data_IF_933855224119
#
_entry.id   IF_933855224119
#
_cell.length_a   1.000
_cell.length_b   1.000
_cell.length_c   1.000
_cell.angle_alpha   90.00
_cell.angle_beta   90.00
_cell.angle_gamma   90.00
#
_symmetry.space_group_name_H-M   'P 1'
#
loop_
_entity.id
_entity.type
_entity.pdbx_description
1 polymer ?
#
# COMPACT_ATOMS: atom_id res chain seq x y z
N UNK A 1 2.55 22.05 4.69
CA UNK A 1 1.95 21.29 5.96
C UNK A 1 3.32 20.40 6.86
N UNK A 2 2.97 21.23 8.21
CA UNK A 2 3.58 20.69 9.19
C UNK A 2 3.19 18.91 9.93
N UNK A 3 4.09 18.22 9.45
CA UNK A 3 4.08 17.20 10.17
C UNK A 3 3.58 16.54 11.75
N UNK A 4 4.03 17.13 12.26
CA UNK A 4 4.06 17.38 14.32
C UNK A 4 2.75 18.27 14.36
N UNK A 5 1.98 18.88 13.50
CA UNK A 5 0.23 19.46 14.02
C UNK A 5 -0.42 17.81 13.47
N UNK A 6 -0.07 17.36 12.16
CA UNK A 6 -0.98 16.24 11.81
C UNK A 6 -0.77 14.85 13.14
N UNK A 7 0.54 14.67 13.46
CA UNK A 7 0.86 14.03 14.26
C UNK A 7 -0.08 13.69 15.79
N UNK A 8 0.03 15.02 16.18
CA UNK A 8 -1.06 15.50 17.45
C UNK A 8 -2.57 15.36 17.01
N UNK A 9 -2.82 15.69 16.10
CA UNK A 9 -4.41 15.82 15.97
C UNK A 9 -4.45 14.35 15.31
N UNK A 10 -4.12 13.20 15.03
CA UNK A 10 -3.93 11.80 14.78
C UNK A 10 -3.84 11.52 16.35
N UNK A 11 -3.22 11.48 17.19
CA UNK A 11 -2.90 11.24 18.67
C UNK A 11 -4.10 11.47 19.45
N UNK A 12 -4.42 12.64 19.09
CA UNK A 12 -5.59 13.50 20.15
C UNK A 12 -7.25 12.51 19.81
N UNK A 13 -7.26 12.00 19.03
CA UNK A 13 -8.46 11.41 18.57
C UNK A 13 -8.30 10.09 18.75
N UNK A 14 -6.97 9.60 19.19
CA UNK A 14 -6.95 8.38 19.69
C UNK A 14 -6.75 7.11 18.04
N UNK A 15 -6.49 7.65 16.79
CA UNK A 15 -6.03 7.19 15.43
C UNK A 15 -4.73 7.02 15.69
N UNK A 16 -4.34 5.48 14.89
CA UNK A 16 -3.29 5.23 14.35
C UNK A 16 -2.87 4.96 12.84
N UNK A 17 -3.76 5.55 12.61
CA UNK A 17 -3.32 6.03 10.92
C UNK A 17 -3.77 7.08 10.53
N UNK A 18 -3.27 7.55 9.41
CA UNK A 18 -3.61 9.07 8.83
C UNK A 18 -3.85 8.63 7.25
N UNK A 19 -5.36 8.74 6.42
CA UNK A 19 -5.25 8.47 5.27
C UNK A 19 -5.22 9.96 4.38
N UNK A 20 -4.13 10.46 3.61
CA UNK A 20 -4.22 11.65 2.89
C UNK A 20 -4.00 11.78 1.37
N UNK A 21 -4.22 12.61 0.68
CA UNK A 21 -3.79 12.63 -1.16
C UNK A 21 -2.23 12.52 -1.12
N UNK A 22 -1.94 11.64 -2.12
CA UNK A 22 -0.64 11.61 -2.11
C UNK A 22 0.34 12.07 -2.30
N UNK A 23 0.07 13.43 -3.27
CA UNK A 23 0.88 14.07 -3.53
C UNK A 23 1.44 15.00 -2.81
N UNK A 24 0.82 15.01 -1.56
CA UNK A 24 0.69 15.83 -0.01
C UNK A 24 1.86 14.97 0.56
N UNK A 25 2.54 14.03 0.63
CA UNK A 25 3.14 12.71 1.19
C UNK A 25 5.26 13.23 0.52
N UNK A 26 5.50 13.23 1.40
CA UNK A 26 7.37 13.48 1.16
C UNK A 26 7.50 12.18 2.47
N UNK A 27 9.26 11.84 1.95
CA UNK A 27 10.14 11.28 2.64
C UNK A 27 10.04 11.96 4.22
N UNK A 28 10.64 12.77 4.24
CA UNK A 28 10.15 13.17 5.58
C UNK A 28 8.71 13.04 6.57
N UNK A 29 7.93 13.34 5.85
CA UNK A 29 6.86 13.28 6.20
C UNK A 29 6.16 11.81 6.89
N UNK A 30 6.07 10.80 6.27
CA UNK A 30 6.51 9.73 6.58
C UNK A 30 7.18 9.16 7.42
N UNK A 31 8.38 9.49 7.50
CA UNK A 31 9.82 9.23 8.25
C UNK A 31 8.76 9.81 9.88
N UNK A 32 8.15 10.86 10.04
CA UNK A 32 7.76 11.89 11.27
C UNK A 32 6.60 10.73 11.56
N UNK A 33 5.74 9.90 11.15
CA UNK A 33 4.66 9.08 10.92
C UNK A 33 5.00 7.84 12.08
N UNK A 34 6.06 7.06 10.74
CA UNK A 34 6.54 5.76 11.35
C UNK A 34 7.11 5.96 12.77
N UNK A 35 7.97 6.89 13.06
CA UNK A 35 8.49 7.17 14.54
C UNK A 35 7.59 7.39 15.39
N UNK A 36 6.20 7.56 14.98
CA UNK A 36 5.47 7.61 16.23
C UNK A 36 4.23 6.16 16.28
N UNK A 37 4.41 5.33 15.18
CA UNK A 37 3.39 4.24 15.24
C UNK A 37 2.66 4.17 14.49
N UNK A 38 2.55 5.79 13.15
CA UNK A 38 1.57 6.26 12.57
C UNK A 38 1.53 5.33 11.31
N UNK A 39 0.13 4.82 10.84
CA UNK A 39 0.79 4.11 9.63
C UNK A 39 0.15 5.84 8.59
N UNK A 40 0.47 5.46 7.42
CA UNK A 40 0.02 6.38 6.37
C UNK A 40 -0.07 5.87 4.96
N UNK A 41 -1.68 6.29 4.88
CA UNK A 41 -2.41 5.67 3.66
C UNK A 41 -2.66 6.87 2.68
N UNK A 42 -2.25 6.32 1.24
CA UNK A 42 -2.56 7.30 0.23
C UNK A 42 -3.45 7.07 -0.51
N UNK A 43 -4.51 8.20 -1.02
CA UNK A 43 -5.55 8.61 -1.90
C UNK A 43 -5.65 9.46 -2.93
N UNK A 44 -6.26 9.08 -3.78
CA UNK A 44 -6.52 8.05 -4.45
C UNK A 44 -5.38 7.70 -5.65
N UNK A 45 -4.96 6.80 -5.54
CA UNK A 45 -3.83 6.11 -6.60
C UNK A 45 -4.23 5.73 -7.66
N UNK A 46 -4.22 5.58 -8.96
CA UNK A 46 -4.76 5.11 -10.12
C UNK A 46 -3.82 4.92 -11.11
N UNK A 47 -2.58 5.64 -10.97
CA UNK A 47 -1.32 5.65 -12.28
C UNK A 47 -0.51 4.23 -11.28
N UNK A 48 -0.08 3.94 -12.51
CA UNK A 48 1.15 2.80 -11.78
C UNK A 48 2.44 3.42 -11.73
N UNK A 49 2.50 4.24 -12.11
CA UNK A 49 4.51 5.11 -11.57
C UNK A 49 4.40 5.63 -10.15
N UNK A 50 2.94 6.02 -10.04
CA UNK A 50 2.49 6.80 -8.56
C UNK A 50 2.45 5.59 -7.25
N UNK A 51 1.94 4.24 -8.02
CA UNK A 51 1.80 3.25 -7.09
C UNK A 51 2.52 2.98 -7.00
N UNK A 52 3.71 2.92 -7.67
CA UNK A 52 5.46 2.51 -7.36
C UNK A 52 6.32 3.17 -6.51
N UNK A 53 6.10 4.34 -7.18
CA UNK A 53 7.23 5.48 -5.90
C UNK A 53 6.22 5.12 -4.43
N UNK A 54 4.73 5.28 -4.18
CA UNK A 54 4.52 5.38 -2.87
C UNK A 54 4.62 4.34 -1.93
N UNK A 55 4.71 3.03 -3.06
CA UNK A 55 5.04 1.76 -2.28
C UNK A 55 6.33 1.56 -1.45
N UNK A 56 7.28 2.24 -2.79
CA UNK A 56 8.74 1.98 -2.29
C UNK A 56 9.59 3.13 -1.34
N UNK A 57 8.85 4.10 -1.61
CA UNK A 57 8.46 5.57 -0.53
C UNK A 57 8.41 5.20 1.01
N UNK A 58 7.80 3.98 0.82
CA UNK A 58 7.24 3.02 2.27
C UNK A 58 5.91 3.32 2.89
N UNK A 59 4.61 3.92 1.91
CA UNK A 59 3.36 3.84 2.85
C UNK A 59 2.61 2.82 3.00
N UNK A 60 1.88 2.61 4.49
CA UNK A 60 1.27 1.50 4.67
C UNK A 60 0.45 1.14 3.77
N UNK A 61 -0.65 1.91 3.16
CA UNK A 61 -1.47 1.30 2.80
C UNK A 61 -1.49 2.77 0.89
N UNK A 62 -2.43 2.29 -0.30
CA UNK A 62 -2.95 2.35 -1.11
C UNK A 62 -4.02 2.53 -1.40
N UNK A 63 -4.52 3.71 -1.37
CA UNK A 63 -6.41 3.66 -1.75
C UNK A 63 -6.23 3.87 -3.47
N UNK A 64 -6.82 2.57 -4.45
CA UNK A 64 -6.82 3.05 -5.40
C UNK A 64 -8.33 2.43 -6.20
N UNK A 65 -9.05 3.18 -7.33
CA UNK A 65 -9.98 2.45 -7.82
C UNK A 65 -9.79 1.06 -8.61
N UNK A 66 -8.47 1.12 -8.75
CA UNK A 66 -7.82 -0.29 -9.66
C UNK A 66 -6.85 -1.04 -8.85
N UNK A 67 -7.52 -1.72 -8.09
CA UNK A 67 -6.69 -2.14 -7.30
C UNK A 67 -5.68 -3.97 -7.48
N UNK A 68 -6.94 -4.36 -9.00
CA UNK A 68 -5.89 -5.20 -9.97
C UNK A 68 -4.82 -5.01 -10.47
N UNK A 69 -4.90 -3.55 -10.95
CA UNK A 69 -3.29 -3.13 -11.71
C UNK A 69 -2.72 -2.44 -9.98
N UNK A 70 -2.94 -2.64 -8.92
CA UNK A 70 -2.18 -2.27 -7.72
C UNK A 70 -1.63 -3.63 -7.39
N UNK A 71 -2.20 -4.64 -6.90
CA UNK A 71 -1.82 -5.90 -7.24
C UNK A 71 -0.52 -6.43 -7.97
N UNK A 72 -0.64 -6.31 -9.06
CA UNK A 72 0.53 -6.45 -10.20
C UNK A 72 1.55 -5.47 -9.66
N UNK A 73 1.16 -4.48 -9.63
CA UNK A 73 2.70 -3.37 -9.12
C UNK A 73 3.18 -3.99 -8.41
N UNK A 74 2.74 -4.01 -6.85
CA UNK A 74 3.69 -5.36 -5.98
C UNK A 74 3.68 -5.95 -5.76
N UNK A 75 3.30 -7.47 -6.52
CA UNK A 75 3.62 -8.21 -7.04
C UNK A 75 5.35 -7.95 -7.89
N UNK A 76 5.22 -7.39 -8.68
CA UNK A 76 6.64 -6.95 -9.38
C UNK A 76 7.41 -6.45 -8.12
N UNK A 77 7.35 -5.42 -7.96
CA UNK A 77 8.04 -5.00 -6.76
C UNK A 77 8.72 -5.99 -5.79
N UNK A 78 7.95 -6.74 -5.56
CA UNK A 78 8.35 -8.08 -4.46
C UNK A 78 9.20 -8.98 -5.38
N UNK A 79 9.01 -8.92 -6.26
CA UNK A 79 9.56 -10.33 -7.46
C UNK A 79 11.27 -9.41 -7.89
N UNK A 80 11.48 -7.98 -8.02
CA UNK A 80 12.43 -7.21 -8.55
C UNK A 80 13.44 -6.88 -6.84
N UNK A 81 12.59 -7.39 -6.07
CA UNK A 81 13.54 -6.96 -4.49
C UNK A 81 13.35 -5.50 -3.72
N UNK A 82 12.95 -4.76 -4.62
CA UNK A 82 12.38 -3.55 -4.40
C UNK A 82 11.68 -3.05 -3.46
N UNK A 83 10.64 -3.98 -3.25
CA UNK A 83 9.69 -4.06 -2.36
C UNK A 83 9.66 -5.30 -1.15
N UNK A 84 10.08 -5.04 -0.32
CA UNK A 84 10.08 -6.57 1.15
C UNK A 84 8.61 -6.46 1.20
N UNK A 85 7.95 -7.67 1.23
CA UNK A 85 6.65 -8.65 1.32
C UNK A 85 6.97 -8.14 3.29
N UNK A 86 5.01 -7.27 3.66
CA UNK A 86 5.25 -7.34 5.32
C UNK A 86 5.48 -8.94 5.76
N UNK A 87 6.42 -8.38 6.83
CA UNK A 87 6.57 -9.88 7.72
C UNK A 87 5.26 -10.47 8.50
N UNK A 88 4.37 -9.84 8.51
CA UNK A 88 3.39 -10.08 9.16
C UNK A 88 2.55 -11.76 8.77
N UNK A 89 2.14 -12.35 10.10
CA UNK A 89 1.22 -13.63 9.35
C UNK A 89 0.27 -13.50 7.54
N UNK A 90 0.67 -13.99 6.73
CA UNK A 90 0.08 -14.42 5.86
C UNK A 90 -0.98 -15.30 5.99
N UNK A 91 -2.21 -14.48 6.46
CA UNK A 91 -3.55 -15.50 6.75
C UNK A 91 -3.57 -16.53 5.58
N UNK A 92 -3.40 -17.60 5.70
CA UNK A 92 -3.55 -18.55 4.50
C UNK A 92 -4.54 -18.35 3.72
N UNK A 93 -4.94 -18.32 2.90
CA UNK A 93 -6.15 -17.99 2.31
C UNK A 93 -6.67 -19.00 2.50
N UNK A 94 -8.31 -19.15 2.52
CA UNK A 94 -8.83 -20.40 2.33
C UNK A 94 -8.71 -21.79 1.50
N UNK A 95 -8.68 -22.25 1.51
CA UNK A 95 -8.48 -23.36 -0.07
C UNK A 95 -9.39 -22.80 -1.33
N UNK A 96 -10.30 -22.13 -0.67
CA UNK A 96 -11.45 -21.33 -1.83
C UNK A 96 -11.23 -20.18 -2.30
N UNK A 97 -10.50 -19.41 -1.56
CA UNK A 97 -9.46 -18.45 -1.83
C UNK A 97 -8.69 -18.02 -2.67
N UNK A 98 -7.52 -19.48 -2.89
CA UNK A 98 -6.36 -20.35 -3.81
C UNK A 98 -7.33 -20.87 -5.14
N UNK A 99 -8.14 -21.36 -4.89
CA UNK A 99 -8.54 -21.69 -6.77
C UNK A 99 -9.25 -20.32 -7.38
N UNK A 100 -9.98 -19.48 -6.63
CA UNK A 100 -10.17 -18.23 -7.17
C UNK A 100 -9.28 -17.63 -7.69
N UNK A 101 -8.31 -17.21 -7.77
CA UNK A 101 -6.91 -16.98 -8.02
C UNK A 101 -6.49 -17.39 -9.14
N UNK A 102 -6.00 -18.84 -9.13
CA UNK A 102 -5.64 -19.92 -9.89
C UNK A 102 -6.39 -19.69 -11.23
N UNK A 103 -7.47 -19.42 -11.03
CA UNK A 103 -8.26 -19.73 -12.18
C UNK A 103 -8.14 -18.52 -12.65
N UNK A 104 -8.64 -17.48 -12.37
CA UNK A 104 -8.07 -15.95 -12.79
C UNK A 104 -6.66 -15.79 -13.81
N UNK A 105 -5.95 -16.54 -12.90
CA UNK A 105 -4.33 -16.60 -13.64
C UNK A 105 -4.61 -17.92 -15.09
N UNK A 106 -5.25 -18.65 -14.97
CA UNK A 106 -4.90 -19.61 -15.97
C UNK A 106 -5.87 -19.30 -17.11
N UNK A 107 -7.13 -18.10 -16.77
CA UNK A 107 -7.90 -17.16 -18.27
C UNK A 107 -7.06 -16.44 -18.55
N UNK A 108 -6.26 -15.48 -17.49
CA UNK A 108 -5.96 -14.63 -18.33
C UNK A 108 -4.52 -15.22 -19.24
N UNK A 109 -3.68 -16.10 -18.82
CA UNK A 109 -2.67 -17.27 -19.50
C UNK A 109 -3.49 -17.44 -20.93
N UNK A 110 -4.65 -17.41 -21.33
CA UNK A 110 -5.37 -18.85 -22.58
C UNK A 110 -5.87 -17.25 -23.31
N UNK A 111 -5.88 -16.37 -22.92
CA UNK A 111 -6.19 -14.97 -24.06
C UNK A 111 -4.63 -14.34 -24.67
N UNK A 112 -3.77 -15.01 -24.28
CA UNK A 112 -2.48 -14.50 -24.95
C UNK A 112 -1.94 -15.48 -25.78
#
# INVERSE_FOLDING_TARGET
>A
MRARRLVRQVLQVGANALAMWYAALTPPFLEEMRQRGIAVWAWTVDEDIAMRDLATMGVQGIITNRPDQLNQVLDELVADGSLRPPLGRRIKRSRWGRRRQLRKLQAAKRGR
#
